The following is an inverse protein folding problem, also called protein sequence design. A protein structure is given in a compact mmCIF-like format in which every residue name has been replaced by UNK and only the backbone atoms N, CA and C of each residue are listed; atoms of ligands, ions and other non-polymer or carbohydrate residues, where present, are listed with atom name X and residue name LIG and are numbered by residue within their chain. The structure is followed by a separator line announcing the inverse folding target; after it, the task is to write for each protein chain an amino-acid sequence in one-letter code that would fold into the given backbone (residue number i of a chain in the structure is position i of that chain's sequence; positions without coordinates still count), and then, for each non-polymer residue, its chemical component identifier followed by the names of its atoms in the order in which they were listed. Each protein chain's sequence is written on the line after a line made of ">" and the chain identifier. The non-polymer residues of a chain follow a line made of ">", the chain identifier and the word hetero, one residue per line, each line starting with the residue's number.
data_IF_170519276642
#
_entry.id   IF_170519276642
#
_cell.length_a   1.000
_cell.length_b   1.000
_cell.length_c   1.000
_cell.angle_alpha   90.00
_cell.angle_beta   90.00
_cell.angle_gamma   90.00
#
_symmetry.space_group_name_H-M   'P 1'
#
loop_
_entity.id
_entity.type
_entity.pdbx_description
1 polymer ?
#
# COMPACT_ATOMS: atom_id res chain seq x y z
N UNK A 1 -30.03 -23.96 66.19
CA UNK A 1 -30.47 -23.06 64.87
C UNK A 1 -29.56 -21.92 65.09
N UNK A 2 -29.03 -21.95 63.85
CA UNK A 2 -27.97 -21.03 63.54
C UNK A 2 -28.12 -20.14 61.93
N UNK A 3 -28.16 -18.72 62.55
CA UNK A 3 -28.98 -18.02 61.46
C UNK A 3 -27.68 -17.79 60.17
N UNK A 4 -27.35 -18.03 58.80
CA UNK A 4 -26.46 -17.46 57.84
C UNK A 4 -26.84 -16.22 57.60
N UNK A 5 -25.59 -15.31 57.79
CA UNK A 5 -25.77 -14.26 56.63
C UNK A 5 -25.19 -14.59 55.40
N UNK A 6 -25.81 -13.90 54.37
CA UNK A 6 -25.81 -14.33 52.84
C UNK A 6 -24.85 -12.44 52.78
N UNK A 7 -23.59 -12.56 52.46
CA UNK A 7 -22.98 -11.83 52.24
C UNK A 7 -22.68 -11.26 50.37
N UNK A 8 -23.24 -10.19 49.99
CA UNK A 8 -23.22 -9.61 48.56
C UNK A 8 -22.04 -9.16 48.05
N UNK A 9 -21.44 -9.72 46.95
CA UNK A 9 -20.01 -9.35 46.76
C UNK A 9 -20.54 -9.07 45.23
N UNK A 10 -20.39 -7.19 45.71
CA UNK A 10 -20.53 -6.39 44.55
C UNK A 10 -19.24 -5.63 43.69
N UNK A 11 -18.57 -6.70 43.22
CA UNK A 11 -17.28 -7.29 42.83
C UNK A 11 -17.47 -6.78 41.15
N UNK A 12 -18.74 -6.68 40.29
CA UNK A 12 -18.28 -6.52 38.78
C UNK A 12 -18.69 -5.40 38.47
N UNK A 13 -19.12 -4.59 38.66
CA UNK A 13 -19.65 -3.00 38.56
C UNK A 13 -18.60 -1.71 38.28
N UNK A 14 -17.09 -2.15 39.03
CA UNK A 14 -16.25 -1.31 39.23
C UNK A 14 -15.37 -1.22 38.31
N UNK A 15 -15.13 -2.63 37.49
CA UNK A 15 -14.12 -3.20 36.73
C UNK A 15 -14.85 -2.68 35.32
N UNK A 16 -15.83 -3.09 35.00
CA UNK A 16 -16.52 -1.75 33.36
C UNK A 16 -16.50 -0.79 33.37
N UNK A 17 -16.19 0.42 34.57
CA UNK A 17 -16.89 1.57 34.32
C UNK A 17 -14.99 1.96 33.91
N UNK A 18 -13.93 1.38 35.01
CA UNK A 18 -12.14 1.68 34.41
C UNK A 18 -12.08 1.40 32.87
N UNK A 19 -12.59 0.53 32.29
CA UNK A 19 -12.44 -0.10 31.18
C UNK A 19 -12.99 0.66 30.17
N UNK A 20 -14.24 1.47 30.51
CA UNK A 20 -14.72 2.61 29.81
C UNK A 20 -14.29 3.84 29.69
N UNK A 21 -13.82 4.08 30.89
CA UNK A 21 -12.60 5.68 31.08
C UNK A 21 -11.45 5.45 30.27
N UNK A 22 -10.58 4.11 30.06
CA UNK A 22 -9.73 4.05 29.53
C UNK A 22 -10.31 4.41 27.64
N UNK A 23 -11.07 3.61 27.83
CA UNK A 23 -11.60 3.83 26.06
C UNK A 23 -11.48 5.16 25.93
N UNK A 24 -11.87 6.12 26.52
CA UNK A 24 -12.13 7.36 26.35
C UNK A 24 -11.18 8.47 25.98
N UNK A 25 -10.26 8.03 27.13
CA UNK A 25 -9.06 8.42 27.06
C UNK A 25 -7.66 8.13 25.95
N UNK A 26 -8.27 7.11 25.21
CA UNK A 26 -7.85 6.50 24.29
C UNK A 26 -7.78 7.35 22.66
N UNK A 27 -9.59 7.34 22.94
CA UNK A 27 -9.90 8.07 21.56
C UNK A 27 -9.35 9.69 21.59
N UNK A 28 -9.57 10.02 22.90
CA UNK A 28 -9.49 11.60 22.79
C UNK A 28 -7.80 11.87 23.00
N UNK A 29 -6.83 11.01 22.97
CA UNK A 29 -5.64 11.30 22.50
C UNK A 29 -5.08 10.83 20.98
N UNK A 30 -5.94 10.76 20.44
CA UNK A 30 -5.59 9.98 18.82
C UNK A 30 -6.25 11.41 18.12
N UNK A 31 -7.55 11.68 18.84
CA UNK A 31 -8.16 12.60 18.06
C UNK A 31 -7.18 14.22 18.20
N UNK A 32 -6.66 14.26 19.38
CA UNK A 32 -5.83 15.83 19.44
C UNK A 32 -4.49 15.19 18.31
N UNK A 33 -4.05 14.22 18.15
CA UNK A 33 -2.87 14.44 18.07
C UNK A 33 -3.38 14.85 16.04
N UNK A 34 -4.55 14.21 15.47
CA UNK A 34 -4.82 14.45 14.23
C UNK A 34 -5.02 15.95 14.38
N UNK A 35 -5.91 16.33 15.06
CA UNK A 35 -6.07 18.28 15.10
C UNK A 35 -5.09 18.88 14.98
N UNK A 36 -3.57 18.86 15.94
CA UNK A 36 -2.76 19.48 16.13
C UNK A 36 -1.82 19.40 14.34
N UNK A 37 -1.85 18.34 14.10
CA UNK A 37 -1.25 17.49 12.49
C UNK A 37 -1.45 18.84 11.34
N UNK A 38 -2.50 19.34 11.88
CA UNK A 38 -3.91 20.19 11.09
C UNK A 38 -3.47 22.06 10.71
N UNK A 39 -3.14 22.03 11.88
CA UNK A 39 -2.42 23.89 12.11
C UNK A 39 -1.63 24.38 11.51
N UNK A 40 -0.57 23.36 11.25
CA UNK A 40 0.69 23.78 11.10
C UNK A 40 1.32 24.11 9.45
N UNK A 41 0.01 23.97 8.64
CA UNK A 41 0.29 24.07 6.77
C UNK A 41 -0.56 25.57 6.55
N UNK A 42 -0.61 26.65 7.07
CA UNK A 42 -0.67 27.69 6.53
C UNK A 42 0.16 28.87 6.67
N UNK A 43 0.79 29.35 5.80
CA UNK A 43 1.31 30.52 5.58
C UNK A 43 2.88 30.65 4.43
N UNK A 44 2.95 31.25 3.84
CA UNK A 44 3.91 31.80 2.47
C UNK A 44 4.18 31.40 0.93
N UNK A 45 2.63 32.23 0.33
CA UNK A 45 2.72 33.17 0.03
C UNK A 45 3.75 33.41 -1.86
N UNK A 46 2.88 33.94 -2.40
CA UNK A 46 3.27 34.46 -4.07
C UNK A 46 4.28 35.05 -4.61
N UNK A 47 5.01 35.33 -5.31
CA UNK A 47 5.79 36.03 -6.34
C UNK A 47 5.63 35.76 -7.75
N UNK A 48 5.19 36.31 -8.31
CA UNK A 48 5.33 36.62 -10.00
C UNK A 48 6.34 37.75 -10.54
N UNK A 49 6.80 37.25 -11.11
CA UNK A 49 7.37 38.00 -12.41
C UNK A 49 7.81 37.73 -13.77
N UNK A 50 8.05 38.40 -14.90
CA UNK A 50 7.46 38.14 -16.29
C UNK A 50 8.90 37.48 -17.26
N UNK A 51 8.68 37.33 -18.55
CA UNK A 51 9.81 37.35 -19.37
C UNK A 51 9.13 36.43 -20.78
N UNK A 52 9.28 37.34 -21.71
CA UNK A 52 8.87 36.75 -23.09
C UNK A 52 10.07 36.76 -23.72
N UNK A 53 9.87 35.48 -24.49
CA UNK A 53 10.63 35.18 -25.54
C UNK A 53 9.95 33.35 -26.71
N UNK A 54 9.76 34.47 -27.97
CA UNK A 54 8.73 33.52 -29.00
C UNK A 54 10.50 32.77 -29.46
N UNK A 55 10.22 31.39 -29.35
CA UNK A 55 11.22 31.18 -30.78
C UNK A 55 9.90 29.74 -31.60
N UNK A 56 9.73 30.03 -32.60
CA UNK A 56 8.74 29.04 -33.57
C UNK A 56 9.96 28.29 -33.93
N UNK A 57 9.96 27.40 -32.88
CA UNK A 57 10.74 26.00 -33.28
C UNK A 57 9.70 24.91 -33.62
N UNK A 58 9.12 24.22 -34.68
CA UNK A 58 8.26 23.51 -34.92
C UNK A 58 8.84 22.05 -34.61
N UNK A 59 8.64 21.49 -33.38
CA UNK A 59 8.99 20.38 -33.09
C UNK A 59 8.03 19.32 -33.52
N UNK A 60 8.18 18.36 -34.01
CA UNK A 60 7.51 17.48 -34.34
C UNK A 60 7.17 16.18 -33.29
N UNK A 61 6.15 17.11 -31.72
CA UNK A 61 6.20 15.86 -30.93
C UNK A 61 5.28 15.50 -31.05
N UNK A 62 6.10 14.08 -31.24
CA UNK A 62 5.49 12.67 -31.03
C UNK A 62 5.61 12.99 -29.30
N UNK A 63 4.30 12.34 -29.02
CA UNK A 63 3.99 12.55 -27.46
C UNK A 63 4.98 11.61 -26.80
N UNK A 64 6.31 12.56 -25.94
CA UNK A 64 7.30 11.26 -25.39
C UNK A 64 6.18 11.31 -24.17
N UNK A 65 6.31 10.21 -24.76
CA UNK A 65 5.56 9.75 -23.67
C UNK A 65 6.24 9.48 -22.05
N UNK A 66 5.88 10.21 -21.35
CA UNK A 66 6.51 10.88 -19.83
C UNK A 66 6.61 9.38 -18.97
N UNK A 67 6.71 8.36 -19.07
CA UNK A 67 6.75 7.21 -18.22
C UNK A 67 6.67 7.44 -16.48
N UNK A 68 5.38 6.84 -16.03
CA UNK A 68 4.98 7.31 -14.93
C UNK A 68 5.18 5.98 -14.35
N UNK A 69 6.01 6.08 -12.75
CA UNK A 69 6.40 5.44 -12.55
C UNK A 69 5.58 4.73 -10.94
N UNK A 70 5.67 3.93 -10.57
CA UNK A 70 5.31 3.33 -9.46
C UNK A 70 6.95 3.41 -8.35
N UNK A 71 6.96 4.28 -7.57
CA UNK A 71 7.81 4.08 -7.05
C UNK A 71 7.34 3.64 -5.43
N UNK A 72 8.31 2.49 -5.11
CA UNK A 72 7.96 1.23 -4.12
C UNK A 72 9.34 2.04 -2.87
N UNK A 73 8.69 2.93 -1.94
CA UNK A 73 10.53 3.04 -1.45
C UNK A 73 11.21 2.37 -0.06
N UNK A 74 10.03 1.29 0.44
CA UNK A 74 10.67 0.71 1.10
C UNK A 74 10.69 -0.35 1.15
N UNK A 75 11.04 -0.97 -0.32
CA UNK A 75 11.59 -1.96 -1.02
C UNK A 75 12.75 -1.44 -1.67
N UNK A 76 12.75 0.14 -1.93
CA UNK A 76 13.88 0.68 -2.85
C UNK A 76 13.61 -0.09 -4.54
N UNK A 77 12.36 0.11 -4.55
CA UNK A 77 12.34 -0.50 -6.56
C UNK A 77 11.31 0.39 -7.10
N UNK A 78 11.33 0.79 -8.32
CA UNK A 78 10.15 1.17 -8.91
C UNK A 78 10.22 0.17 -10.62
N UNK A 79 8.54 0.45 -10.67
CA UNK A 79 7.69 -0.27 -11.57
C UNK A 79 7.66 0.78 -12.80
N UNK A 80 7.58 0.76 -14.09
CA UNK A 80 7.23 1.73 -14.57
C UNK A 80 5.65 1.18 -14.91
N UNK A 81 4.65 1.97 -15.48
CA UNK A 81 3.15 1.69 -15.58
C UNK A 81 2.84 2.44 -16.71
N UNK A 82 1.81 1.33 -17.34
CA UNK A 82 1.17 1.56 -18.82
C UNK A 82 0.11 2.72 -18.49
N UNK A 83 -0.65 3.12 -19.46
CA UNK A 83 -1.89 3.77 -19.09
C UNK A 83 -2.92 3.31 -18.44
N UNK A 84 -3.21 2.06 -18.52
CA UNK A 84 -4.49 1.47 -17.75
C UNK A 84 -4.32 0.95 -16.41
N UNK A 85 -2.91 1.32 -15.97
CA UNK A 85 -2.76 1.09 -14.58
C UNK A 85 -2.05 2.42 -13.98
N UNK A 86 -1.69 3.38 -14.76
CA UNK A 86 -1.52 4.73 -14.37
C UNK A 86 -1.46 5.13 -12.79
N UNK A 87 -2.42 4.72 -12.52
CA UNK A 87 -3.04 5.08 -11.08
C UNK A 87 -3.08 3.87 -10.06
N UNK A 88 -2.27 2.95 -10.35
CA UNK A 88 -1.43 2.09 -9.52
C UNK A 88 -1.22 2.28 -8.06
N UNK A 89 -1.52 1.50 -6.61
CA UNK A 89 -0.93 2.33 -5.65
C UNK A 89 -0.55 0.70 -4.91
N UNK A 90 0.09 0.91 -3.56
CA UNK A 90 0.68 0.30 -3.08
C UNK A 90 0.30 0.35 -1.41
N UNK A 91 0.22 -0.52 -0.80
CA UNK A 91 0.02 -0.37 0.78
C UNK A 91 0.83 -1.53 1.01
N UNK A 92 2.22 -0.96 2.48
CA UNK A 92 3.38 -1.43 3.50
C UNK A 92 2.87 -1.61 4.43
N UNK A 93 2.49 -2.50 5.13
CA UNK A 93 2.57 -2.67 6.50
C UNK A 93 3.09 -2.74 7.54
N UNK A 94 3.70 -1.85 8.29
CA UNK A 94 5.15 -2.21 8.98
C UNK A 94 4.84 -2.84 9.62
N UNK A 95 3.67 -3.00 10.37
CA UNK A 95 3.50 -4.32 11.07
C UNK A 95 4.08 -5.28 11.41
N UNK A 96 3.42 -6.01 9.98
CA UNK A 96 4.04 -7.45 8.98
C UNK A 96 4.99 -7.71 9.02
N UNK A 97 6.18 -6.09 8.06
CA UNK A 97 7.50 -6.19 7.57
C UNK A 97 7.92 -6.31 8.64
N UNK A 98 8.19 -5.71 10.26
CA UNK A 98 8.59 -5.50 10.79
C UNK A 98 8.77 -7.11 12.05
N UNK A 99 7.97 -8.02 11.91
CA UNK A 99 7.61 -9.49 11.79
C UNK A 99 8.19 -10.07 11.38
N UNK A 100 7.94 -9.94 9.83
CA UNK A 100 8.40 -10.70 8.89
C UNK A 100 9.72 -9.83 8.06
N UNK A 101 10.75 -9.77 8.61
CA UNK A 101 12.07 -9.07 7.67
C UNK A 101 12.04 -9.36 6.35
N UNK A 102 12.05 -10.61 5.90
CA UNK A 102 12.55 -11.35 4.84
C UNK A 102 11.29 -12.32 4.11
N UNK A 103 10.70 -12.41 3.41
CA UNK A 103 10.55 -10.99 2.10
C UNK A 103 10.00 -9.73 3.35
N UNK A 104 10.64 -8.93 2.54
CA UNK A 104 9.70 -7.59 2.68
C UNK A 104 8.70 -7.40 1.80
N UNK A 105 7.31 -6.92 1.93
CA UNK A 105 6.41 -7.33 1.02
C UNK A 105 5.71 -5.74 1.20
N UNK A 106 4.80 -5.54 -0.28
CA UNK A 106 3.81 -4.08 -0.22
C UNK A 106 3.10 -5.13 -1.01
N UNK A 107 1.69 -4.70 -0.88
CA UNK A 107 0.30 -5.04 -1.55
C UNK A 107 -0.04 -4.02 -2.62
N UNK A 108 -0.49 -4.57 -3.87
CA UNK A 108 -0.70 -3.54 -5.26
C UNK A 108 -1.89 -3.83 -5.16
N UNK A 109 -2.54 -2.55 -5.75
CA UNK A 109 -3.93 -2.48 -6.24
C UNK A 109 -3.67 -0.84 -7.27
N UNK A 110 -4.84 -1.10 -7.79
CA UNK A 110 -5.14 0.83 -8.34
C UNK A 110 -6.40 1.40 -7.49
N UNK A 111 -6.15 2.74 -7.95
CA UNK A 111 -7.44 3.80 -7.52
C UNK A 111 -8.67 3.53 -8.54
N UNK A 112 -8.33 2.86 -9.58
CA UNK A 112 -9.87 2.90 -10.41
C UNK A 112 -10.79 1.40 -9.69
N UNK A 113 -9.54 0.93 -9.27
CA UNK A 113 -10.08 -0.69 -8.62
C UNK A 113 -10.52 -0.17 -7.36
N UNK A 114 -9.74 0.59 -6.41
CA UNK A 114 -10.27 0.57 -5.23
C UNK A 114 -11.72 1.82 -5.20
N UNK A 115 -12.31 2.70 -5.97
CA UNK A 115 -12.97 3.66 -6.13
C UNK A 115 -14.20 2.96 -6.96
N UNK A 116 -13.84 1.61 -7.74
CA UNK A 116 -15.36 0.62 -7.91
C UNK A 116 -15.89 -0.14 -7.17
N UNK A 117 -14.85 -0.92 -6.23
CA UNK A 117 -15.56 -1.60 -5.08
C UNK A 117 -15.73 -1.34 -4.16
N UNK A 118 -15.58 0.23 -3.94
CA UNK A 118 -15.94 0.51 -2.64
C UNK A 118 -14.83 0.49 -1.39
N UNK A 119 -13.78 0.48 -1.91
CA UNK A 119 -12.70 -0.22 -1.15
C UNK A 119 -12.11 -1.45 -1.04
N UNK A 120 -13.00 -3.06 -1.23
CA UNK A 120 -13.01 -3.97 -1.03
C UNK A 120 -11.31 -4.71 -1.90
N UNK A 121 -11.14 -4.02 -2.79
CA UNK A 121 -9.87 -4.45 -3.57
C UNK A 121 -9.47 -2.83 -3.32
N UNK A 122 -8.76 -1.96 -2.50
CA UNK A 122 -7.30 -1.45 -1.98
C UNK A 122 -6.22 -2.71 -1.68
N UNK A 123 -5.55 -1.48 -1.75
CA UNK A 123 -4.11 -2.08 -1.31
C UNK A 123 -3.89 -2.07 0.02
N UNK A 124 -4.92 -1.41 1.06
CA UNK A 124 -4.83 -1.66 2.14
C UNK A 124 -5.69 -2.61 2.91
N UNK A 125 -6.41 -3.65 1.88
CA UNK A 125 -7.48 -4.97 2.39
C UNK A 125 -6.65 -6.02 2.21
N UNK A 126 -5.54 -5.68 2.24
CA UNK A 126 -4.87 -7.08 2.17
C UNK A 126 -4.72 -8.03 1.04
N UNK A 127 -6.13 -7.72 0.47
CA UNK A 127 -5.89 -8.99 -0.95
C UNK A 127 -5.24 -8.53 -1.67
N UNK A 128 -5.03 -7.08 -2.25
CA UNK A 128 -3.92 -6.83 -3.42
C UNK A 128 -4.48 -7.12 -4.70
N UNK A 129 -5.80 -6.80 -5.23
CA UNK A 129 -5.75 -7.32 -6.66
C UNK A 129 -4.97 -7.51 -7.53
N UNK A 130 -3.65 -7.00 -7.40
CA UNK A 130 -2.78 -6.44 -8.71
C UNK A 130 -1.68 -7.94 -8.08
N UNK A 131 -1.43 -8.08 -7.22
CA UNK A 131 -0.75 -8.83 -6.66
C UNK A 131 0.28 -8.34 -5.24
N UNK A 132 1.27 -9.21 -4.91
CA UNK A 132 2.11 -8.36 -4.02
C UNK A 132 3.85 -8.70 -4.45
N UNK A 133 4.17 -7.47 -4.36
CA UNK A 133 5.45 -7.62 -4.37
C UNK A 133 6.46 -8.25 -3.24
N UNK A 134 7.29 -8.62 -3.34
CA UNK A 134 8.59 -9.28 -2.14
C UNK A 134 9.43 -9.18 -2.46
N UNK A 135 10.18 -8.56 -1.75
CA UNK A 135 11.77 -8.19 -2.07
C UNK A 135 12.70 -9.24 -1.09
N UNK A 136 13.50 -10.26 -1.32
CA UNK A 136 14.56 -10.97 -0.63
C UNK A 136 15.97 -10.55 -0.66
N UNK A 137 16.45 -10.18 0.67
CA UNK A 137 17.44 -9.72 1.09
C UNK A 137 18.80 -10.87 0.73
N UNK A 138 18.53 -11.81 0.31
CA UNK A 138 19.20 -13.45 -0.15
C UNK A 138 18.56 -13.78 -1.30
N UNK A 139 19.17 -15.36 -1.74
CA UNK A 139 19.17 -16.39 -2.68
C UNK A 139 17.87 -17.11 -2.52
N UNK A 140 17.31 -17.25 -1.08
CA UNK A 140 16.39 -18.41 -0.96
C UNK A 140 15.08 -17.59 -0.50
N UNK A 141 13.73 -18.15 -0.83
CA UNK A 141 12.99 -17.31 -0.15
C UNK A 141 12.21 -18.22 1.16
N UNK A 142 10.94 -18.13 1.41
CA UNK A 142 10.80 -18.08 2.90
C UNK A 142 10.87 -19.47 3.53
N UNK A 143 10.82 -20.65 2.56
CA UNK A 143 10.64 -22.22 2.73
C UNK A 143 12.08 -22.62 2.52
N UNK A 144 13.52 -21.44 2.05
CA UNK A 144 14.74 -21.92 1.85
C UNK A 144 15.30 -22.84 0.84
N UNK A 145 14.02 -22.61 -0.14
CA UNK A 145 14.05 -22.99 -1.67
C UNK A 145 14.89 -21.66 -2.30
N UNK A 146 15.90 -22.27 -3.54
CA UNK A 146 16.72 -21.30 -4.18
C UNK A 146 15.83 -20.50 -4.99
N UNK A 147 16.22 -18.83 -5.08
CA UNK A 147 15.30 -17.90 -5.53
C UNK A 147 16.18 -17.83 -7.28
N UNK A 148 15.45 -18.15 -8.54
CA UNK A 148 16.29 -18.74 -9.74
C UNK A 148 15.26 -17.23 -10.36
N UNK A 149 15.94 -16.55 -11.07
CA UNK A 149 15.40 -15.13 -11.83
C UNK A 149 14.51 -15.74 -13.02
N UNK A 150 13.16 -15.37 -13.67
CA UNK A 150 12.27 -16.16 -14.76
C UNK A 150 12.31 -15.22 -15.87
N UNK A 151 12.98 -13.50 -15.40
CA UNK A 151 12.09 -12.81 -16.34
C UNK A 151 11.04 -12.72 -16.83
N UNK A 152 10.06 -13.14 -15.53
CA UNK A 152 8.69 -12.74 -15.83
C UNK A 152 7.78 -12.55 -14.63
N UNK A 153 8.24 -13.02 -13.22
CA UNK A 153 7.65 -12.90 -12.17
C UNK A 153 8.71 -12.99 -10.87
N UNK A 154 10.14 -13.19 -11.41
CA UNK A 154 11.41 -13.25 -10.12
C UNK A 154 12.19 -12.39 -10.74
N UNK A 155 12.90 -11.65 -10.40
CA UNK A 155 14.26 -10.61 -11.26
C UNK A 155 15.19 -10.72 -10.42
N UNK A 156 16.47 -10.60 -10.52
CA UNK A 156 17.46 -10.24 -9.68
C UNK A 156 17.22 -8.61 -9.98
N UNK A 157 17.60 -7.76 -8.35
CA UNK A 157 17.63 -6.16 -8.92
C UNK A 157 18.54 -6.42 -7.62
N UNK A 158 19.94 -5.48 -8.26
CA UNK A 158 21.11 -5.61 -7.85
C UNK A 158 21.63 -7.25 -6.40
N UNK A 159 22.06 -6.91 -5.30
CA UNK A 159 22.04 -7.89 -4.54
C UNK A 159 20.58 -8.51 -4.18
N UNK A 160 19.44 -8.11 -4.33
CA UNK A 160 18.38 -8.48 -4.02
C UNK A 160 17.44 -9.63 -5.03
N UNK A 161 16.64 -9.99 -4.63
CA UNK A 161 15.38 -11.07 -5.44
C UNK A 161 14.19 -10.10 -5.25
N UNK A 162 13.38 -9.44 -6.32
CA UNK A 162 12.01 -9.27 -6.16
C UNK A 162 11.25 -9.91 -6.93
N UNK A 163 10.41 -10.16 -6.04
CA UNK A 163 8.80 -11.27 -6.91
C UNK A 163 7.81 -10.76 -6.87
N UNK A 164 7.01 -10.65 -8.35
CA UNK A 164 5.62 -10.78 -7.74
C UNK A 164 4.40 -11.69 -7.76
N UNK A 165 3.96 -11.85 -6.52
CA UNK A 165 2.79 -13.00 -6.32
C UNK A 165 1.92 -12.79 -6.56
N UNK A 166 0.64 -13.63 -7.46
CA UNK A 166 -0.74 -13.15 -7.84
C UNK A 166 -1.08 -13.52 -6.85
N UNK A 167 -2.74 -12.57 -6.34
CA UNK A 167 -3.45 -12.75 -5.37
C UNK A 167 -4.23 -14.11 -5.78
N UNK A 168 -4.49 -14.65 -4.43
CA UNK A 168 -4.83 -16.33 -4.18
C UNK A 168 -6.36 -15.99 -3.89
N UNK A 169 -6.45 -14.82 -4.04
CA UNK A 169 -8.31 -14.51 -3.96
C UNK A 169 -8.81 -13.23 -4.08
N UNK A 170 -10.39 -12.83 -4.98
CA UNK A 170 -10.79 -11.95 -5.54
C UNK A 170 -11.22 -11.38 -4.27
N UNK A 171 -10.81 -10.10 -4.71
CA UNK A 171 -11.30 -8.79 -4.13
C UNK A 171 -12.83 -8.65 -4.10
N UNK A 172 -13.87 -8.86 -4.99
CA UNK A 172 -15.12 -8.68 -5.14
C UNK A 172 -15.92 -9.80 -5.61
N UNK A 173 -17.23 -10.06 -5.47
CA UNK A 173 -18.04 -11.33 -6.38
C UNK A 173 -18.67 -10.15 -7.35
N UNK A 174 -18.42 -9.00 -7.48
CA UNK A 174 -18.72 -8.45 -8.78
C UNK A 174 -17.66 -8.53 -9.67
N UNK A 175 -18.69 -8.74 -10.86
CA UNK A 175 -18.38 -9.56 -12.21
C UNK A 175 -17.23 -8.53 -13.20
N UNK A 176 -18.14 -6.98 -13.19
CA UNK A 176 -17.06 -5.87 -13.33
C UNK A 176 -16.32 -5.21 -12.96
N UNK A 177 -15.84 -5.53 -11.51
CA UNK A 177 -14.62 -5.20 -10.49
C UNK A 177 -13.44 -6.81 -11.18
N UNK A 178 -14.08 -7.82 -11.23
CA UNK A 178 -13.41 -8.68 -11.44
C UNK A 178 -13.06 -8.66 -12.74
N UNK A 179 -13.70 -8.44 -13.54
CA UNK A 179 -12.83 -7.99 -15.46
C UNK A 179 -11.98 -6.89 -15.01
N UNK A 180 -11.86 -5.63 -14.91
CA UNK A 180 -10.97 -4.76 -14.81
C UNK A 180 -9.55 -5.62 -13.72
N UNK A 181 -10.03 -6.07 -12.29
CA UNK A 181 -9.11 -6.50 -11.75
C UNK A 181 -7.99 -7.52 -12.65
N UNK A 182 -8.66 -8.31 -13.43
CA UNK A 182 -8.36 -9.27 -14.13
C UNK A 182 -7.22 -8.46 -15.28
N UNK A 183 -7.50 -7.39 -15.98
CA UNK A 183 -7.30 -7.18 -17.09
C UNK A 183 -5.57 -6.10 -16.53
N UNK A 184 -6.16 -5.50 -15.62
CA UNK A 184 -5.37 -4.07 -14.87
C UNK A 184 -3.80 -5.35 -14.20
N UNK A 185 -4.27 -6.36 -13.88
CA UNK A 185 -3.42 -7.46 -13.44
C UNK A 185 -2.32 -8.03 -14.16
N UNK A 186 -3.28 -8.25 -15.61
CA UNK A 186 -2.25 -8.50 -16.79
C UNK A 186 -1.12 -7.43 -17.10
N UNK A 187 -1.49 -6.09 -17.15
CA UNK A 187 -1.01 -5.02 -17.19
C UNK A 187 0.43 -4.77 -16.30
N UNK A 188 -0.17 -4.87 -15.18
CA UNK A 188 0.83 -5.06 -13.87
C UNK A 188 1.75 -5.30 -14.22
N UNK A 189 1.46 -7.04 -14.36
CA UNK A 189 2.86 -8.11 -14.58
C UNK A 189 3.34 -8.29 -15.82
N UNK A 190 3.17 -7.10 -16.90
CA UNK A 190 3.69 -7.08 -17.69
C UNK A 190 4.59 -5.14 -17.51
N UNK A 191 4.16 -4.35 -16.72
CA UNK A 191 4.92 -3.12 -16.35
C UNK A 191 6.09 -3.83 -15.33
N UNK A 192 5.76 -4.98 -14.81
CA UNK A 192 6.67 -5.50 -13.79
C UNK A 192 7.98 -6.17 -14.26
N UNK A 193 8.09 -6.24 -15.37
CA UNK A 193 9.23 -6.44 -16.34
C UNK A 193 10.26 -5.26 -16.39
N UNK A 194 9.62 -4.76 -16.11
CA UNK A 194 10.84 -3.28 -15.76
C UNK A 194 11.43 -2.76 -14.10
N UNK A 195 11.20 -3.44 -13.72
CA UNK A 195 11.06 -3.80 -12.06
C UNK A 195 12.95 -3.32 -12.08
N UNK A 196 13.16 -2.04 -11.60
CA UNK A 196 14.66 -2.06 -11.17
C UNK A 196 14.70 -1.09 -9.95
N UNK A 197 16.14 -0.70 -9.68
CA UNK A 197 16.48 0.08 -8.12
C UNK A 197 15.49 0.79 -8.65
N UNK A 198 15.84 1.89 -7.49
CA UNK A 198 15.09 3.28 -7.05
C UNK A 198 16.75 3.84 -6.99
N UNK A 199 17.04 4.56 -7.75
CA UNK A 199 18.41 5.00 -8.01
C UNK A 199 18.14 6.61 -6.97
#
# INVERSE_FOLDING_TARGET
>A
MQKRKTEKSAGFGAVEIIIAVVVVVVLGLIGWRLYDASKSKQNASTQQNSGSQANNQTSNNTPVDRATYLDIKELGVKVKLSDDIKDATYYYDAAYNAQYPNPKQVTISSKSLADKSGGSCAASSGVGPLGTIQKYSGNVDGSGRPLVADGKTVFKVGDSYVTLRTPQAACSSDASILDLASTQRADFTESFKSVQLDQ
#
